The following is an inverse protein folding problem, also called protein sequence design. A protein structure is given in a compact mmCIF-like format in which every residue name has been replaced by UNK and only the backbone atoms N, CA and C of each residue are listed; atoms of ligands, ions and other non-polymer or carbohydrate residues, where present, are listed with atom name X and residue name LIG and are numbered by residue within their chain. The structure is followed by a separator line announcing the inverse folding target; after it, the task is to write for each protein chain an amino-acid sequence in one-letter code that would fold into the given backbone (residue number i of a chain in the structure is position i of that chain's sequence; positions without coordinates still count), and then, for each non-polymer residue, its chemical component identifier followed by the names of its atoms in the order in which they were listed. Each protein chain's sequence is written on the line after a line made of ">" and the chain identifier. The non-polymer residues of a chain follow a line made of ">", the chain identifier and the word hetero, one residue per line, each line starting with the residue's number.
data_IF_227413752876
#
_entry.id   IF_227413752876
#
_cell.length_a   1.000
_cell.length_b   1.000
_cell.length_c   1.000
_cell.angle_alpha   90.00
_cell.angle_beta   90.00
_cell.angle_gamma   90.00
#
_symmetry.space_group_name_H-M   'P 1'
#
loop_
_entity.id
_entity.type
_entity.pdbx_description
1 polymer ?
#
# COMPACT_ATOMS: atom_id res chain seq x y z
N UNK A 1 -11.62 -10.15 -20.08
CA UNK A 1 -12.21 -11.11 -19.00
C UNK A 1 -11.77 -10.08 -17.97
N UNK A 2 -12.22 -10.40 -16.62
CA UNK A 2 -12.05 -9.54 -15.57
C UNK A 2 -11.30 -10.49 -14.78
N UNK A 3 -9.63 -9.76 -13.83
CA UNK A 3 -8.77 -10.95 -13.81
C UNK A 3 -9.45 -11.19 -12.12
N UNK A 4 -8.84 -12.42 -11.58
CA UNK A 4 -9.56 -13.31 -10.82
C UNK A 4 -9.41 -12.37 -9.75
N UNK A 5 -10.11 -12.60 -8.31
CA UNK A 5 -9.73 -11.85 -7.19
C UNK A 5 -8.20 -11.97 -6.31
N UNK A 6 -8.19 -13.36 -6.58
CA UNK A 6 -6.43 -14.16 -6.63
C UNK A 6 -5.45 -13.48 -6.91
N UNK A 7 -5.68 -12.75 -8.35
CA UNK A 7 -4.58 -11.89 -9.21
C UNK A 7 -4.41 -10.57 -8.35
N UNK A 8 -5.77 -10.25 -7.58
CA UNK A 8 -5.09 -8.77 -7.43
C UNK A 8 -4.56 -9.27 -5.70
N UNK A 9 -4.89 -10.60 -4.98
CA UNK A 9 -4.40 -10.75 -3.79
C UNK A 9 -3.04 -10.77 -4.09
N UNK A 10 -2.30 -11.55 -4.90
CA UNK A 10 -1.26 -11.99 -5.25
C UNK A 10 -0.19 -10.76 -5.53
N UNK A 11 -1.14 -9.72 -5.99
CA UNK A 11 -0.61 -7.81 -6.55
C UNK A 11 -0.40 -7.75 -5.08
N UNK A 12 -0.99 -7.33 -4.20
CA UNK A 12 -0.70 -6.75 -2.84
C UNK A 12 0.89 -7.36 -2.05
N UNK A 13 0.83 -8.75 -2.45
CA UNK A 13 1.68 -9.25 -1.85
C UNK A 13 3.26 -9.34 -2.63
N UNK A 14 3.23 -9.02 -3.80
CA UNK A 14 4.00 -8.55 -4.63
C UNK A 14 4.51 -7.00 -4.24
N UNK A 15 3.41 -6.22 -4.25
CA UNK A 15 3.88 -4.80 -3.85
C UNK A 15 4.37 -4.60 -2.50
N UNK A 16 3.74 -5.32 -1.15
CA UNK A 16 4.24 -5.54 -0.20
C UNK A 16 6.16 -5.98 -0.24
N UNK A 17 6.29 -6.82 -0.90
CA UNK A 17 7.70 -7.48 -0.91
C UNK A 17 8.53 -6.88 -1.55
N UNK A 18 7.98 -5.91 -2.67
CA UNK A 18 8.48 -4.44 -3.05
C UNK A 18 9.09 -2.94 -2.07
N UNK A 19 8.17 -2.75 -1.40
CA UNK A 19 8.06 -1.92 -0.30
C UNK A 19 9.30 -1.99 0.76
N UNK A 20 9.62 -3.68 1.03
CA UNK A 20 10.15 -4.38 2.13
C UNK A 20 11.69 -4.22 1.21
N UNK A 21 11.55 -4.80 0.05
CA UNK A 21 13.07 -4.50 -0.62
C UNK A 21 13.68 -2.72 -0.56
N UNK A 22 12.52 -1.59 -1.07
CA UNK A 22 12.61 -0.62 -0.97
C UNK A 22 13.44 0.19 0.49
N UNK A 23 12.75 -0.41 1.83
CA UNK A 23 13.26 0.01 2.97
C UNK A 23 14.79 -0.64 2.95
N UNK A 24 15.30 -2.17 3.02
CA UNK A 24 16.36 -2.64 2.84
C UNK A 24 17.42 -1.85 2.08
N UNK A 25 16.72 -0.63 0.97
CA UNK A 25 17.76 -0.02 0.63
C UNK A 25 18.61 1.54 0.58
N UNK A 26 17.67 1.69 2.01
CA UNK A 26 17.62 2.72 2.35
C UNK A 26 16.60 3.59 3.09
N UNK A 27 17.09 5.21 3.82
CA UNK A 27 15.96 5.99 4.18
C UNK A 27 15.09 6.56 3.49
N UNK A 28 13.87 6.59 3.05
CA UNK A 28 12.68 7.25 2.33
C UNK A 28 12.92 8.28 2.59
N UNK A 29 13.22 8.83 3.66
CA UNK A 29 12.87 10.23 4.25
C UNK A 29 14.25 11.29 3.51
N UNK A 30 15.80 10.08 2.97
CA UNK A 30 16.51 10.87 2.64
C UNK A 30 16.88 10.77 1.21
N UNK A 31 16.04 10.14 0.52
CA UNK A 31 16.56 9.50 -0.69
C UNK A 31 14.64 9.58 -1.48
N UNK A 32 14.48 11.03 -2.63
CA UNK A 32 13.70 11.20 -3.52
C UNK A 32 13.29 10.17 -4.10
N UNK A 33 13.83 9.10 -4.38
CA UNK A 33 13.92 7.98 -5.56
C UNK A 33 13.19 6.54 -4.45
N UNK A 34 13.47 6.32 -3.35
CA UNK A 34 13.05 5.74 -2.55
C UNK A 34 12.03 6.11 -1.91
N UNK A 35 11.63 7.09 -1.89
CA UNK A 35 10.44 8.05 -1.78
C UNK A 35 9.20 7.21 -2.41
N UNK A 36 9.46 8.15 -3.87
CA UNK A 36 8.60 7.84 -4.70
C UNK A 36 8.17 6.24 -4.93
N UNK A 37 9.09 5.35 -4.87
CA UNK A 37 9.25 3.72 -4.91
C UNK A 37 8.44 3.42 -4.19
N UNK A 38 8.52 3.83 -2.74
CA UNK A 38 7.23 3.14 -2.12
C UNK A 38 6.17 3.87 -2.14
N UNK A 39 5.82 5.55 -2.27
CA UNK A 39 4.94 5.82 -2.34
C UNK A 39 3.91 5.28 -3.78
N UNK A 40 4.67 4.54 -4.84
CA UNK A 40 3.75 4.08 -5.89
C UNK A 40 3.46 2.47 -5.68
N UNK A 41 4.20 2.15 -4.44
CA UNK A 41 3.97 0.38 -4.15
C UNK A 41 2.90 0.72 -3.56
N UNK A 42 2.47 1.65 -2.28
CA UNK A 42 1.73 1.86 -1.34
C UNK A 42 0.02 2.07 -2.33
N UNK A 43 0.10 3.04 -3.61
CA UNK A 43 -0.77 3.16 -4.51
C UNK A 43 -1.08 1.65 -4.85
N UNK A 44 -0.52 1.25 -5.61
CA UNK A 44 -0.25 -0.23 -6.08
C UNK A 44 -1.33 -1.04 -5.28
N UNK A 45 -0.71 -1.24 -3.99
CA UNK A 45 -1.41 -2.02 -2.89
C UNK A 45 -2.93 -1.61 -2.58
N UNK A 46 -2.97 -0.31 -2.62
CA UNK A 46 -3.84 0.16 -1.62
C UNK A 46 -5.71 -0.23 -2.81
N UNK A 47 -4.65 0.05 -4.05
CA UNK A 47 -5.80 -0.12 -5.69
C UNK A 47 -6.02 -1.40 -5.64
N UNK A 48 -5.66 -2.09 -5.22
CA UNK A 48 -5.48 -4.00 -5.26
C UNK A 48 -6.59 -4.62 -4.55
N UNK A 49 -6.44 -3.79 -3.24
CA UNK A 49 -7.29 -4.01 -1.99
C UNK A 49 -8.90 -3.71 -2.20
N UNK A 50 -9.22 -2.82 -3.23
CA UNK A 50 -10.76 -2.38 -3.54
C UNK A 50 -11.14 -3.49 -4.62
N UNK A 51 -10.39 -4.33 -5.07
CA UNK A 51 -10.73 -5.22 -6.20
C UNK A 51 -10.96 -6.51 -5.37
N UNK A 52 -10.39 -6.29 -4.35
CA UNK A 52 -10.81 -7.83 -3.44
C UNK A 52 -12.45 -7.85 -2.95
N UNK A 53 -13.09 -9.04 -3.21
CA UNK A 53 -14.45 -9.12 -2.32
C UNK A 53 -14.70 -9.25 -1.44
N UNK A 54 -15.98 -8.83 -0.80
CA UNK A 54 -16.41 -8.94 0.90
C UNK A 54 -16.01 -9.65 1.33
N UNK A 55 -16.73 -11.37 0.68
CA UNK A 55 -16.26 -12.26 1.46
C UNK A 55 -14.69 -13.02 2.17
N UNK A 56 -13.75 -12.76 0.72
CA UNK A 56 -12.23 -12.54 1.71
C UNK A 56 -11.70 -11.67 2.44
N UNK A 57 -12.07 -10.47 2.28
CA UNK A 57 -12.10 -9.11 3.15
C UNK A 57 -12.61 -9.66 4.67
N UNK A 58 -13.50 -10.51 5.04
CA UNK A 58 -14.18 -11.09 5.92
C UNK A 58 -13.51 -12.34 6.96
N UNK A 59 -12.66 -12.99 5.85
CA UNK A 59 -11.54 -13.49 6.39
C UNK A 59 -10.41 -12.90 7.33
N UNK A 60 -10.38 -11.85 7.17
CA UNK A 60 -9.12 -11.29 7.84
C UNK A 60 -9.81 -9.63 8.71
N UNK A 61 -10.86 -10.12 9.44
CA UNK A 61 -11.56 -8.72 10.25
C UNK A 61 -10.26 -7.61 10.69
N UNK A 62 -9.02 -8.20 11.11
CA UNK A 62 -7.86 -7.46 11.35
C UNK A 62 -7.30 -6.58 10.95
N UNK A 63 -7.83 -6.33 10.24
CA UNK A 63 -7.32 -5.27 8.58
C UNK A 63 -8.44 -4.37 8.63
N UNK A 64 -7.40 -3.48 8.59
CA UNK A 64 -8.62 -2.06 8.57
C UNK A 64 -9.06 -1.85 6.97
N UNK A 65 -9.49 -2.53 6.15
CA UNK A 65 -10.04 -2.57 4.88
C UNK A 65 -10.41 -1.43 4.44
N UNK A 66 -11.64 -0.36 5.00
CA UNK A 66 -12.10 0.47 5.47
C UNK A 66 -10.53 1.76 5.31
N UNK A 67 -9.89 2.28 5.80
CA UNK A 67 -8.57 3.03 5.96
C UNK A 67 -7.75 2.34 4.80
N UNK A 68 -7.50 1.31 4.09
CA UNK A 68 -6.64 1.19 3.28
C UNK A 68 -7.46 2.19 2.12
N UNK A 69 -8.52 1.72 2.00
CA UNK A 69 -9.41 2.31 0.63
C UNK A 69 -9.31 3.65 0.74
N UNK A 70 -9.80 5.01 2.34
CA UNK A 70 -9.36 5.87 2.20
C UNK A 70 -8.02 6.82 1.62
N UNK A 71 -6.88 5.76 1.99
CA UNK A 71 -5.74 6.33 1.90
C UNK A 71 -4.82 6.24 0.30
N UNK A 72 -5.80 5.18 -0.15
CA UNK A 72 -5.76 5.50 -1.52
C UNK A 72 -6.09 6.97 -2.20
N UNK A 73 -7.62 7.30 -1.48
CA UNK A 73 -7.96 8.60 -2.27
C UNK A 73 -7.15 9.89 -1.83
N UNK A 74 -6.17 10.02 -0.29
CA UNK A 74 -5.33 10.51 -0.47
C UNK A 74 -4.34 10.58 -1.36
N UNK A 75 -3.96 9.73 -1.58
CA UNK A 75 -2.67 9.47 -2.29
C UNK A 75 -3.03 9.93 -3.65
N UNK A 76 -3.94 9.80 -4.38
CA UNK A 76 -4.78 9.75 -5.66
C UNK A 76 -4.98 11.08 -5.95
N UNK A 77 -5.78 12.10 -4.85
CA UNK A 77 -6.01 13.03 -4.89
C UNK A 77 -5.22 14.49 -4.17
N UNK A 78 -3.93 13.69 -3.35
CA UNK A 78 -3.03 14.96 -2.83
C UNK A 78 -1.84 14.68 -3.14
N UNK A 79 -1.22 14.32 -4.47
CA UNK A 79 -0.32 14.38 -4.89
C UNK A 79 0.47 14.99 -5.16
N UNK A 80 0.13 17.06 -4.74
CA UNK A 80 0.60 18.02 -5.44
C UNK A 80 0.89 18.56 -4.37
N UNK A 81 1.01 18.53 -2.70
CA UNK A 81 0.91 19.16 -1.86
C UNK A 81 1.47 18.67 -0.33
N UNK A 82 0.80 17.80 0.13
CA UNK A 82 0.65 17.48 1.51
C UNK A 82 1.04 16.23 2.20
N UNK A 83 1.91 14.78 1.44
CA UNK A 83 2.42 13.60 2.28
C UNK A 83 3.83 13.72 2.13
N UNK A 84 4.55 13.99 3.32
CA UNK A 84 5.73 14.45 3.26
C UNK A 84 6.03 12.58 3.69
N UNK A 85 7.39 12.84 3.50
CA UNK A 85 8.47 11.50 3.88
C UNK A 85 8.46 10.63 5.04
N UNK A 86 8.04 11.35 6.10
CA UNK A 86 8.00 10.83 7.57
C UNK A 86 6.10 9.97 7.75
N UNK A 87 5.39 10.78 7.59
CA UNK A 87 3.96 10.07 7.18
C UNK A 87 4.00 9.12 5.94
N UNK A 88 4.59 8.95 5.27
CA UNK A 88 4.50 7.72 4.35
C UNK A 88 5.52 6.89 4.99
N UNK A 89 6.53 7.06 5.63
CA UNK A 89 7.40 5.92 6.58
C UNK A 89 6.84 5.18 7.43
N UNK A 90 5.81 6.37 8.35
CA UNK A 90 4.95 5.53 9.63
C UNK A 90 3.74 5.00 9.21
N UNK A 91 3.22 5.56 7.68
CA UNK A 91 2.08 4.53 7.27
C UNK A 91 2.57 2.98 6.71
N UNK A 92 4.00 2.61 6.41
CA UNK A 92 4.82 1.68 6.05
C UNK A 92 4.92 0.75 7.12
N UNK A 93 5.49 1.64 8.42
CA UNK A 93 5.96 1.07 9.72
C UNK A 93 4.88 -0.04 10.71
N UNK A 94 3.46 0.72 10.56
CA UNK A 94 2.36 0.85 11.11
C UNK A 94 1.67 -0.15 10.33
N UNK A 95 1.10 -0.22 9.35
CA UNK A 95 -0.23 -0.47 8.41
C UNK A 95 0.59 -1.56 8.14
N UNK A 96 1.25 -2.04 6.86
CA UNK A 96 2.08 -3.19 6.10
C UNK A 96 2.05 -3.86 6.79
N UNK A 97 2.73 -4.33 8.16
CA UNK A 97 2.60 -5.82 8.72
C UNK A 97 0.97 -6.28 9.16
N UNK A 98 0.26 -5.30 9.14
CA UNK A 98 -0.96 -6.23 9.17
C UNK A 98 -1.84 -6.61 7.75
N UNK A 99 -1.40 -6.55 7.20
CA UNK A 99 -1.38 -6.95 5.58
C UNK A 99 -0.86 -8.75 5.28
N UNK A 100 0.36 -9.23 6.16
CA UNK A 100 1.53 -9.60 6.06
C UNK A 100 0.81 -11.29 6.82
#
# INVERSE_FOLDING_TARGET
>A
MSKTWVAYAHHILDAIAKIERIQSRGDLTQDEVLFDASLRNLQTLSEATQMLPEMPKAQFPGISWREISGFRNILDHNYLGDIDAVTVQTVINRHLPELT
#
